data_IF_077072551284
#
_entry.id   IF_077072551284
#
_cell.length_a   1.000
_cell.length_b   1.000
_cell.length_c   1.000
_cell.angle_alpha   90.00
_cell.angle_beta   90.00
_cell.angle_gamma   90.00
#
_symmetry.space_group_name_H-M   'P 1'
#
loop_
_entity.id
_entity.type
_entity.pdbx_description
1 polymer ?
#
# COMPACT_ATOMS: atom_id res chain seq x y z
N UNK A 1 -10.25 21.31 -10.23
CA UNK A 1 -10.48 19.98 -9.36
C UNK A 1 -11.31 20.48 -8.60
N UNK A 2 -12.36 19.35 -9.67
CA UNK A 2 -14.31 19.36 -9.31
C UNK A 2 -14.15 18.44 -8.55
N UNK A 3 -13.77 17.23 -8.86
CA UNK A 3 -13.36 15.87 -7.48
C UNK A 3 -13.92 16.12 -6.66
N UNK A 4 -12.54 16.87 -5.70
CA UNK A 4 -11.94 17.02 -4.60
C UNK A 4 -13.20 18.10 -3.83
N UNK A 5 -13.79 18.56 -4.53
CA UNK A 5 -14.27 19.75 -3.95
C UNK A 5 -15.93 19.01 -4.01
N UNK A 6 -15.64 17.99 -4.72
CA UNK A 6 -17.65 17.44 -4.91
C UNK A 6 -17.37 16.41 -3.47
N UNK A 7 -16.47 15.83 -3.36
CA UNK A 7 -15.48 14.81 -2.26
C UNK A 7 -16.37 15.46 -0.86
N UNK A 8 -15.72 16.80 -0.71
CA UNK A 8 -16.22 17.74 0.29
C UNK A 8 -18.11 18.08 0.53
N UNK A 9 -18.43 17.59 -0.38
CA UNK A 9 -19.74 18.15 -0.30
C UNK A 9 -20.39 16.92 0.33
N UNK A 10 -19.85 15.63 0.70
CA UNK A 10 -20.09 14.27 1.18
C UNK A 10 -19.62 14.39 2.39
N UNK A 11 -18.91 15.72 3.25
CA UNK A 11 -18.32 15.46 4.61
C UNK A 11 -17.88 17.10 4.83
N UNK A 12 -18.85 16.95 5.85
CA UNK A 12 -18.64 18.91 6.96
C UNK A 12 -17.35 18.91 7.16
N UNK A 13 -16.69 17.98 7.69
CA UNK A 13 -15.51 18.45 8.49
C UNK A 13 -14.20 18.95 7.68
N UNK A 14 -14.68 19.06 6.54
CA UNK A 14 -13.48 19.27 5.46
C UNK A 14 -14.25 21.23 5.20
N UNK A 15 -13.11 21.81 4.94
CA UNK A 15 -13.60 23.27 4.22
C UNK A 15 -13.60 23.75 3.11
N UNK A 16 -12.68 23.14 2.12
CA UNK A 16 -12.86 23.39 0.82
C UNK A 16 -12.81 22.48 0.00
N UNK A 17 -11.79 21.42 0.64
CA UNK A 17 -11.35 19.94 -0.64
C UNK A 17 -11.13 18.73 0.63
N UNK A 18 -11.37 17.75 -0.08
CA UNK A 18 -11.41 16.29 0.28
C UNK A 18 -10.46 15.76 -0.41
N UNK A 19 -9.17 15.26 0.05
CA UNK A 19 -7.82 14.30 -0.71
C UNK A 19 -8.46 12.88 0.39
N UNK A 20 -8.13 12.98 1.62
CA UNK A 20 -8.74 11.75 2.26
C UNK A 20 -10.08 11.35 2.53
N UNK A 21 -9.82 9.79 2.00
CA UNK A 21 -11.23 9.32 2.79
C UNK A 21 -10.80 9.42 4.46
N UNK A 22 -12.12 9.17 5.10
CA UNK A 22 -12.55 9.47 6.58
C UNK A 22 -12.20 7.71 7.28
N UNK A 23 -12.60 6.99 6.10
CA UNK A 23 -12.36 5.53 6.70
C UNK A 23 -10.70 4.76 6.67
N UNK A 24 -10.49 4.72 7.64
CA UNK A 24 -9.14 3.86 8.07
C UNK A 24 -9.52 2.01 8.45
N UNK A 25 -9.00 1.67 7.61
CA UNK A 25 -9.20 -0.14 7.92
C UNK A 25 -8.18 -0.61 8.88
N UNK A 26 -7.87 -0.43 9.53
CA UNK A 26 -6.66 -0.79 10.66
C UNK A 26 -6.39 -2.00 11.18
N UNK A 27 -6.04 -3.56 10.95
CA UNK A 27 -5.96 -4.09 11.40
C UNK A 27 -4.62 -4.81 11.61
N UNK A 28 -4.64 -5.30 13.09
CA UNK A 28 -3.75 -6.15 13.84
C UNK A 28 -2.83 -6.94 13.13
N UNK A 29 -2.02 -7.03 13.17
CA UNK A 29 -1.12 -8.29 12.47
C UNK A 29 -0.48 -9.27 13.75
N UNK A 30 -1.32 -10.30 13.84
CA UNK A 30 -1.26 -10.96 15.17
C UNK A 30 -0.58 -12.80 14.68
N UNK A 31 0.00 -12.78 14.02
CA UNK A 31 0.87 -13.89 13.24
C UNK A 31 2.11 -13.99 12.16
N UNK A 32 2.73 -14.76 11.88
CA UNK A 32 3.84 -14.94 11.24
C UNK A 32 3.09 -14.87 9.74
N UNK A 33 1.88 -15.82 9.51
CA UNK A 33 1.88 -16.64 8.76
C UNK A 33 0.36 -15.32 8.07
N UNK A 34 0.04 -14.64 8.87
CA UNK A 34 -1.34 -13.30 8.30
C UNK A 34 -0.29 -11.95 8.27
N UNK A 35 0.74 -12.12 8.62
CA UNK A 35 1.90 -10.77 8.10
C UNK A 35 2.14 -11.03 7.01
N UNK A 36 2.80 -12.55 6.10
CA UNK A 36 3.16 -13.03 4.92
C UNK A 36 1.97 -12.72 3.82
N UNK A 37 0.82 -12.80 4.22
CA UNK A 37 -0.81 -12.80 3.52
C UNK A 37 -1.18 -11.33 3.08
N UNK A 38 -0.72 -10.26 3.97
CA UNK A 38 -0.93 -8.94 3.98
C UNK A 38 0.34 -8.22 2.84
N UNK A 39 1.36 -8.62 3.57
CA UNK A 39 2.60 -8.42 2.26
C UNK A 39 2.35 -8.57 1.18
N UNK A 40 2.29 -9.46 1.05
CA UNK A 40 1.91 -10.24 -0.62
C UNK A 40 0.80 -9.61 -1.04
N UNK A 41 -0.72 -9.46 -0.49
CA UNK A 41 -1.64 -8.78 -0.82
C UNK A 41 -1.21 -7.17 -1.42
N UNK A 42 -0.74 -5.99 -0.24
CA UNK A 42 0.30 -4.96 -0.62
C UNK A 42 1.05 -5.18 -1.91
N UNK A 43 1.92 -5.92 -2.27
CA UNK A 43 2.77 -6.34 -3.39
C UNK A 43 2.10 -6.61 -4.79
N UNK A 44 0.99 -7.53 -4.62
CA UNK A 44 0.15 -8.27 -5.77
C UNK A 44 -1.03 -6.89 -6.26
N UNK A 45 -1.25 -5.78 -5.48
CA UNK A 45 -2.34 -5.00 -5.71
C UNK A 45 -2.11 -4.67 -7.08
N UNK A 46 -0.75 -3.96 -7.17
CA UNK A 46 -0.18 -2.90 -8.32
C UNK A 46 -0.43 -3.59 -9.41
N UNK A 47 -0.65 -5.10 -9.37
CA UNK A 47 -0.52 -5.84 -10.80
C UNK A 47 -1.98 -6.70 -10.73
N UNK A 48 -2.33 -6.72 -9.92
CA UNK A 48 -3.90 -6.67 -10.37
C UNK A 48 -4.71 -6.07 -10.60
N UNK A 49 -4.57 -4.35 -10.12
CA UNK A 49 -5.09 -3.62 -11.08
C UNK A 49 -4.40 -2.98 -11.81
N UNK A 50 -3.55 -3.88 -12.75
CA UNK A 50 -3.14 -3.42 -14.22
C UNK A 50 -1.52 -2.38 -14.17
N UNK A 51 -1.60 -1.95 -13.48
CA UNK A 51 -0.17 -0.66 -13.28
C UNK A 51 1.01 -1.20 -13.51
N UNK A 52 1.50 -2.66 -13.43
CA UNK A 52 2.88 -2.99 -13.32
C UNK A 52 2.59 -4.86 -13.64
N UNK A 53 3.44 -5.17 -14.70
CA UNK A 53 3.77 -6.70 -15.17
C UNK A 53 4.04 -7.48 -13.58
N UNK A 54 5.15 -7.02 -12.97
CA UNK A 54 5.80 -7.64 -11.86
C UNK A 54 5.71 -6.42 -10.59
N UNK A 55 4.95 -7.23 -9.38
CA UNK A 55 5.46 -6.38 -7.97
C UNK A 55 6.36 -5.74 -7.78
N UNK A 56 8.11 -5.74 -8.10
CA UNK A 56 8.73 -5.51 -8.26
C UNK A 56 9.63 -4.07 -9.03
N UNK A 57 8.29 -3.70 -10.09
CA UNK A 57 8.40 -3.04 -10.71
C UNK A 57 7.75 -1.55 -10.24
N UNK A 58 7.32 -1.24 -9.54
CA UNK A 58 6.49 -0.51 -9.24
C UNK A 58 7.87 0.27 -8.52
N UNK A 59 8.02 1.36 -8.47
CA UNK A 59 9.31 2.10 -7.84
C UNK A 59 9.65 2.43 -6.50
N UNK A 60 8.06 3.05 -6.13
CA UNK A 60 7.67 2.90 -4.54
C UNK A 60 7.35 1.85 -3.81
N UNK A 61 7.29 0.81 -4.02
CA UNK A 61 7.28 -0.65 -3.59
C UNK A 61 8.29 -1.03 -2.98
N UNK A 62 8.51 -1.94 -2.00
CA UNK A 62 9.35 -2.40 -1.22
C UNK A 62 9.68 -3.55 -1.90
N UNK A 63 8.69 -4.04 -2.31
CA UNK A 63 8.95 -5.30 -3.08
C UNK A 63 10.10 -5.35 -4.24
N UNK A 64 10.53 -4.05 -4.59
CA UNK A 64 11.75 -4.17 -4.75
C UNK A 64 12.88 -4.70 -4.00
N UNK A 65 12.99 -4.42 -2.98
CA UNK A 65 13.85 -4.71 -2.10
C UNK A 65 14.11 -6.17 -1.60
N UNK A 66 12.96 -6.80 -1.31
CA UNK A 66 12.61 -8.16 -1.69
C UNK A 66 13.70 -8.81 -2.47
N UNK A 67 13.05 -8.08 -3.89
CA UNK A 67 13.65 -9.00 -5.31
C UNK A 67 15.38 -8.28 -5.06
N UNK A 68 15.75 -7.89 -3.89
CA UNK A 68 17.40 -7.28 -4.47
C UNK A 68 17.44 -6.03 -5.33
N UNK A 69 16.44 -5.38 -5.79
CA UNK A 69 16.33 -4.22 -5.92
C UNK A 69 16.36 -3.03 -5.44
N UNK A 70 17.15 -1.88 -5.34
CA UNK A 70 17.00 -0.56 -4.27
C UNK A 70 15.90 0.20 -4.63
N UNK A 71 15.16 0.39 -3.22
CA UNK A 71 13.85 1.42 -3.79
C UNK A 71 15.14 2.65 -3.43
N UNK A 72 14.18 4.06 -3.79
CA UNK A 72 14.41 5.13 -3.03
C UNK A 72 14.57 5.72 -2.13
N UNK A 73 14.10 4.28 -1.13
CA UNK A 73 14.91 4.96 0.08
C UNK A 73 15.27 4.19 1.05
N UNK A 74 16.02 3.81 2.15
CA UNK A 74 16.46 2.57 2.36
C UNK A 74 15.42 1.82 3.31
N UNK A 75 15.35 0.40 3.26
CA UNK A 75 14.24 -0.10 3.90
C UNK A 75 15.00 -1.00 4.79
N UNK A 76 14.33 -2.02 5.70
CA UNK A 76 15.18 -2.95 6.47
C UNK A 76 14.19 -4.35 5.89
N UNK A 77 14.66 -5.64 5.17
CA UNK A 77 13.75 -6.17 5.09
C UNK A 77 13.62 -6.81 6.14
N UNK A 78 12.87 -8.19 6.29
CA UNK A 78 12.40 -8.38 6.89
C UNK A 78 12.55 -10.51 6.87
N UNK A 79 13.19 -11.28 7.29
CA UNK A 79 13.28 -12.50 6.76
C UNK A 79 12.18 -13.51 6.42
N UNK A 80 11.78 -13.36 5.37
CA UNK A 80 10.83 -13.95 5.04
C UNK A 80 9.95 -15.31 4.96
N UNK A 81 10.75 -16.02 4.98
CA UNK A 81 11.16 -17.74 5.69
C UNK A 81 10.58 -18.13 6.99
N UNK A 82 10.79 -16.76 7.83
CA UNK A 82 10.41 -16.68 9.09
C UNK A 82 8.47 -16.32 9.64
N UNK A 83 8.43 -16.19 7.89
CA UNK A 83 6.78 -15.78 8.17
C UNK A 83 6.07 -16.94 7.52
N UNK A 84 6.28 -17.67 7.19
CA UNK A 84 5.68 -19.37 6.17
C UNK A 84 6.02 -20.47 7.22
#
# INVERSE_FOLDING_TARGET
MPIFREAREKNVRNKNYQVWQQHNHAEEVFSPGFTFTKINYIYQNLVEEGFVDRPEDYYYSSARDYSGRKGPILVSVIELHRLV
#
